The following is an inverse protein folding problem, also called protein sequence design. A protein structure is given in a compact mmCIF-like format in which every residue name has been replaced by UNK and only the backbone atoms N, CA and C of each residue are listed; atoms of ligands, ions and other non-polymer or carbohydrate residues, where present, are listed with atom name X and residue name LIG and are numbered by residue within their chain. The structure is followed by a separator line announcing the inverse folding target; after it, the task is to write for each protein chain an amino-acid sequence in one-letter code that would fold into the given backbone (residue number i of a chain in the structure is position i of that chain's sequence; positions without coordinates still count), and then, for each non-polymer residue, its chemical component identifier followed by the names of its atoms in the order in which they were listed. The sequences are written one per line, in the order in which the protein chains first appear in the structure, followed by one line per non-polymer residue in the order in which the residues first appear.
data_IF_605903497363
#
_entry.id   IF_605903497363
#
_cell.length_a   1.000
_cell.length_b   1.000
_cell.length_c   1.000
_cell.angle_alpha   90.00
_cell.angle_beta   90.00
_cell.angle_gamma   90.00
#
_symmetry.space_group_name_H-M   'P 1'
#
loop_
_entity.id
_entity.type
_entity.pdbx_description
1 polymer ?
#
# COMPACT_ATOMS: atom_id res chain seq x y z
N UNK A 1 -36.35 -22.40 -59.10
CA UNK A 1 -36.04 -22.93 -57.48
C UNK A 1 -34.41 -22.15 -57.65
N UNK A 2 -35.00 -21.50 -56.71
CA UNK A 2 -33.98 -20.43 -56.48
C UNK A 2 -32.99 -20.77 -54.98
N UNK A 3 -31.72 -21.19 -54.97
CA UNK A 3 -30.66 -21.35 -54.37
C UNK A 3 -30.18 -20.17 -53.61
N UNK A 4 -30.12 -20.27 -52.39
CA UNK A 4 -29.64 -19.23 -51.21
C UNK A 4 -27.77 -19.26 -51.68
N UNK A 5 -27.08 -18.59 -51.38
CA UNK A 5 -25.93 -18.50 -51.56
C UNK A 5 -24.99 -18.58 -49.95
N UNK A 6 -23.52 -19.17 -50.53
CA UNK A 6 -22.79 -19.98 -49.32
C UNK A 6 -22.37 -18.67 -48.05
N UNK A 7 -22.78 -18.83 -46.92
CA UNK A 7 -22.91 -17.80 -46.21
C UNK A 7 -21.02 -18.05 -45.67
N UNK A 8 -20.52 -16.76 -45.41
CA UNK A 8 -19.22 -16.31 -45.28
C UNK A 8 -18.58 -16.96 -43.77
N UNK A 9 -18.64 -18.58 -43.62
CA UNK A 9 -18.65 -18.89 -42.33
C UNK A 9 -16.90 -18.53 -41.85
N UNK A 10 -15.90 -18.64 -42.85
CA UNK A 10 -14.70 -17.82 -42.29
C UNK A 10 -14.16 -16.78 -41.60
N UNK A 11 -15.35 -15.76 -42.09
CA UNK A 11 -14.78 -14.86 -41.26
C UNK A 11 -14.99 -14.51 -39.43
N UNK A 12 -16.14 -15.33 -39.26
CA UNK A 12 -16.54 -15.28 -37.56
C UNK A 12 -15.49 -16.45 -37.07
N UNK A 13 -14.51 -16.68 -37.77
CA UNK A 13 -13.70 -17.95 -36.70
C UNK A 13 -12.59 -16.40 -36.63
N UNK A 14 -12.13 -16.23 -37.88
CA UNK A 14 -10.90 -15.17 -37.49
C UNK A 14 -11.14 -13.76 -36.57
N UNK A 15 -12.43 -13.11 -36.29
CA UNK A 15 -12.81 -11.89 -35.51
C UNK A 15 -13.10 -12.93 -34.02
N UNK A 16 -13.50 -14.12 -33.71
CA UNK A 16 -13.36 -14.85 -32.09
C UNK A 16 -11.50 -15.03 -31.91
N UNK A 17 -10.84 -15.83 -32.82
CA UNK A 17 -9.62 -15.74 -32.03
C UNK A 17 -8.97 -14.51 -32.12
N UNK A 18 -9.49 -13.37 -32.95
CA UNK A 18 -8.50 -11.78 -32.96
C UNK A 18 -9.05 -11.36 -30.99
N UNK A 19 -10.50 -11.71 -31.03
CA UNK A 19 -10.89 -11.41 -29.77
C UNK A 19 -10.16 -11.91 -28.51
N UNK A 20 -10.33 -13.99 -28.48
CA UNK A 20 -9.61 -14.31 -27.62
C UNK A 20 -8.21 -13.80 -27.23
N UNK A 21 -7.60 -13.60 -28.44
CA UNK A 21 -5.90 -12.80 -28.41
C UNK A 21 -5.37 -11.92 -27.77
N UNK A 22 -6.57 -10.63 -27.31
CA UNK A 22 -6.89 -9.38 -27.21
C UNK A 22 -7.32 -9.56 -25.64
N UNK A 23 -7.91 -11.18 -25.25
CA UNK A 23 -8.58 -10.91 -23.77
C UNK A 23 -7.33 -11.57 -23.35
N UNK A 24 -7.01 -12.67 -23.63
CA UNK A 24 -5.43 -13.53 -23.09
C UNK A 24 -4.39 -12.44 -22.77
N UNK A 25 -4.09 -11.33 -23.81
CA UNK A 25 -2.84 -10.13 -23.84
C UNK A 25 -3.29 -9.48 -22.87
N UNK A 26 -4.42 -9.10 -22.04
CA UNK A 26 -5.11 -8.39 -20.63
C UNK A 26 -4.81 -9.25 -19.65
N UNK A 27 -5.55 -10.79 -19.64
CA UNK A 27 -5.36 -11.08 -18.65
C UNK A 27 -4.00 -11.67 -17.80
N UNK A 28 -2.75 -11.97 -18.28
CA UNK A 28 -1.97 -12.78 -18.13
C UNK A 28 -0.56 -11.66 -18.63
N UNK A 29 -0.79 -10.65 -17.50
CA UNK A 29 0.23 -9.52 -17.39
C UNK A 29 1.90 -9.97 -18.01
N UNK A 30 1.83 -10.04 -19.17
CA UNK A 30 3.62 -10.12 -19.61
C UNK A 30 3.75 -8.39 -19.29
N UNK A 31 4.82 -8.62 -17.98
CA UNK A 31 5.51 -7.71 -17.40
C UNK A 31 6.65 -7.45 -17.29
N UNK A 32 7.35 -7.73 -18.72
CA UNK A 32 8.67 -7.65 -19.08
C UNK A 32 9.60 -6.38 -18.25
N UNK A 33 9.20 -5.00 -17.94
CA UNK A 33 9.64 -4.06 -17.29
C UNK A 33 9.34 -3.94 -16.08
N UNK A 34 8.42 -5.01 -15.14
CA UNK A 34 8.06 -5.01 -13.89
C UNK A 34 9.15 -6.08 -13.47
N UNK A 35 8.77 -7.33 -14.02
CA UNK A 35 10.11 -8.38 -13.50
C UNK A 35 11.80 -8.02 -13.79
N UNK A 36 12.01 -7.11 -15.02
CA UNK A 36 13.25 -6.89 -15.17
C UNK A 36 13.67 -5.97 -14.06
N UNK A 37 12.77 -5.64 -13.24
CA UNK A 37 13.19 -3.90 -12.20
C UNK A 37 13.01 -4.26 -10.82
N UNK A 38 12.36 -5.70 -10.43
CA UNK A 38 11.87 -5.77 -9.23
C UNK A 38 12.48 -5.68 -8.11
N UNK A 39 13.95 -6.35 -8.34
CA UNK A 39 14.90 -6.26 -7.50
C UNK A 39 14.96 -4.69 -7.17
N UNK A 40 15.14 -3.21 -8.13
CA UNK A 40 15.31 -2.39 -7.80
C UNK A 40 14.42 -1.50 -7.40
N UNK A 41 13.33 -2.08 -7.61
CA UNK A 41 11.97 -1.34 -7.00
C UNK A 41 11.93 -2.13 -5.22
N UNK A 42 12.14 -2.98 -4.90
CA UNK A 42 12.12 -3.57 -3.58
C UNK A 42 13.35 -2.87 -2.99
N UNK A 43 14.63 -2.65 -3.16
CA UNK A 43 15.57 -2.24 -3.44
C UNK A 43 15.04 -0.64 -2.68
N UNK A 44 14.60 0.36 -3.61
CA UNK A 44 14.13 1.50 -3.30
C UNK A 44 12.92 1.32 -1.82
N UNK A 45 11.96 0.40 -1.82
CA UNK A 45 10.89 0.63 -1.12
C UNK A 45 11.64 0.23 0.22
N UNK A 46 12.54 -0.70 0.41
CA UNK A 46 13.24 -1.33 1.67
C UNK A 46 14.35 0.08 2.08
N UNK A 47 14.58 0.61 1.23
CA UNK A 47 15.69 2.34 1.73
C UNK A 47 14.95 3.46 2.05
N UNK A 48 13.63 3.37 1.78
CA UNK A 48 12.58 4.27 2.03
C UNK A 48 12.19 3.83 3.46
N UNK A 49 11.96 3.03 4.25
CA UNK A 49 11.36 2.18 4.76
C UNK A 49 12.31 1.88 6.30
N UNK A 50 13.98 1.85 6.00
CA UNK A 50 15.15 1.46 6.34
C UNK A 50 15.65 3.37 7.25
N UNK A 51 15.24 3.41 8.70
CA UNK A 51 15.38 4.78 9.43
C UNK A 51 16.73 4.74 9.62
N UNK A 52 17.89 3.39 9.76
CA UNK A 52 18.92 4.11 9.96
C UNK A 52 19.48 2.69 9.22
N UNK A 53 20.26 2.89 8.17
CA UNK A 53 21.08 2.31 7.52
C UNK A 53 22.38 1.67 8.08
N UNK A 54 22.67 2.09 8.29
CA UNK A 54 24.25 2.57 9.05
C UNK A 54 24.18 1.80 10.60
N UNK A 55 23.02 1.11 11.04
CA UNK A 55 22.72 0.65 12.46
C UNK A 55 23.82 -0.52 12.51
N UNK A 56 24.20 -1.24 11.45
CA UNK A 56 25.51 -2.64 12.40
C UNK A 56 26.63 -1.60 12.40
N UNK A 57 27.25 -0.69 12.19
CA UNK A 57 28.54 0.00 12.45
C UNK A 57 28.27 0.63 13.97
N UNK A 58 27.43 1.14 14.20
CA UNK A 58 26.77 1.42 15.90
C UNK A 58 27.21 0.51 16.75
N UNK A 59 28.46 0.85 17.76
CA UNK A 59 29.11 0.44 18.94
C UNK A 59 28.81 1.02 20.00
N UNK A 60 27.58 1.89 20.06
CA UNK A 60 27.27 2.57 20.95
C UNK A 60 26.65 1.44 22.40
N UNK A 61 26.69 1.61 23.69
CA UNK A 61 25.76 0.23 24.14
C UNK A 61 24.05 0.45 24.15
N UNK A 62 23.44 -0.56 23.48
CA UNK A 62 22.06 0.01 23.81
C UNK A 62 21.48 0.28 25.23
N UNK A 63 21.10 1.69 25.12
CA UNK A 63 20.28 2.27 26.68
C UNK A 63 18.77 1.68 26.34
N UNK A 64 18.80 0.66 27.26
CA UNK A 64 17.67 -0.34 27.59
C UNK A 64 16.57 0.88 28.28
N UNK A 65 15.23 -0.32 28.89
CA UNK A 65 14.37 0.58 29.16
C UNK A 65 14.90 1.38 30.41
N UNK A 66 14.39 2.38 30.84
CA UNK A 66 14.68 3.36 32.04
C UNK A 66 13.19 2.75 32.89
N UNK A 67 13.64 2.55 34.45
CA UNK A 67 13.01 2.21 35.53
C UNK A 67 11.37 2.52 35.29
N UNK A 68 11.40 4.10 35.04
CA UNK A 68 10.08 4.99 34.74
C UNK A 68 9.43 4.72 33.79
N UNK A 69 10.13 4.28 32.20
CA UNK A 69 9.69 3.66 31.32
C UNK A 69 8.60 2.43 31.52
N UNK A 70 9.63 1.65 32.56
CA UNK A 70 9.38 0.28 32.56
C UNK A 70 7.69 0.70 33.49
N UNK A 71 7.61 0.76 34.61
CA UNK A 71 6.77 1.35 35.34
C UNK A 71 5.77 1.79 34.60
N UNK A 72 5.86 2.37 33.78
CA UNK A 72 4.59 3.28 33.16
C UNK A 72 4.14 1.98 31.99
N UNK A 73 5.08 0.96 31.70
CA UNK A 73 4.35 0.24 30.27
C UNK A 73 3.61 -1.42 31.17
N UNK A 74 4.06 -1.38 32.34
CA UNK A 74 3.18 -1.87 33.44
C UNK A 74 2.08 -1.81 33.46
N UNK A 75 1.69 -0.45 34.24
CA UNK A 75 0.63 0.67 34.41
C UNK A 75 -0.28 0.13 32.99
N UNK A 76 0.08 0.87 31.97
CA UNK A 76 -0.34 1.16 31.18
C UNK A 76 -1.08 -0.58 30.46
N UNK A 77 -0.40 -1.68 30.70
CA UNK A 77 -0.69 -2.88 30.14
C UNK A 77 -1.71 -3.02 31.34
N UNK A 78 -2.16 -3.20 32.55
CA UNK A 78 -3.19 -3.18 33.13
C UNK A 78 -4.28 -2.99 32.82
N UNK A 79 -4.09 -1.17 32.70
CA UNK A 79 -5.10 -0.41 32.88
C UNK A 79 -5.73 -0.68 31.03
N UNK A 80 -4.78 -1.05 30.19
CA UNK A 80 -5.65 -1.62 28.87
C UNK A 80 -6.79 -2.75 29.11
N UNK A 81 -6.88 -3.53 30.39
CA UNK A 81 -7.56 -4.47 30.25
C UNK A 81 -8.86 -3.85 31.49
N UNK A 82 -8.45 -2.66 32.40
CA UNK A 82 -9.32 -2.44 33.06
C UNK A 82 -10.20 -1.37 32.50
N UNK A 83 -9.47 -0.79 31.39
CA UNK A 83 -10.42 0.71 30.61
C UNK A 83 -9.75 0.40 29.05
N UNK A 84 -10.47 -0.66 28.31
CA UNK A 84 -9.82 -0.55 26.89
C UNK A 84 -10.28 0.06 26.19
N UNK A 85 -8.94 0.76 25.31
CA UNK A 85 -9.29 1.59 24.56
C UNK A 85 -10.85 1.40 23.70
N UNK A 86 -10.91 2.39 23.18
CA UNK A 86 -12.78 2.70 22.46
C UNK A 86 -12.12 2.27 21.11
N UNK A 87 -12.88 1.45 20.34
CA UNK A 87 -11.90 0.97 19.22
C UNK A 87 -11.98 2.71 18.65
N UNK A 88 -10.74 2.87 17.61
CA UNK A 88 -10.51 3.99 17.15
C UNK A 88 -11.25 4.38 16.07
N UNK A 89 -12.53 5.33 16.36
CA UNK A 89 -13.59 5.77 15.66
C UNK A 89 -13.25 6.97 15.00
N UNK A 90 -12.15 6.49 13.93
CA UNK A 90 -11.95 7.64 12.75
C UNK A 90 -10.11 7.56 12.15
N UNK A 91 -9.39 6.19 12.08
CA UNK A 91 -8.72 5.84 11.68
C UNK A 91 -8.45 4.59 10.98
N UNK A 92 -9.49 4.24 9.97
CA UNK A 92 -8.75 3.37 8.68
C UNK A 92 -7.76 3.76 8.28
N UNK A 93 -6.35 3.84 8.69
CA UNK A 93 -5.44 4.06 7.75
C UNK A 93 -5.50 3.80 6.13
N UNK A 94 -6.11 5.21 5.43
CA UNK A 94 -6.17 4.70 3.97
C UNK A 94 -4.76 4.65 3.19
N UNK A 95 -4.31 3.32 3.48
CA UNK A 95 -2.77 2.76 2.85
C UNK A 95 -3.69 2.49 1.26
N UNK A 96 -4.19 3.22 0.54
CA UNK A 96 -4.38 3.26 -0.94
C UNK A 96 -4.96 4.55 -1.48
N UNK A 97 -4.96 5.72 -0.86
CA UNK A 97 -4.99 7.41 -1.30
C UNK A 97 -3.84 7.94 -2.07
N UNK A 98 -2.81 6.88 -2.82
CA UNK A 98 -1.77 7.72 -3.28
C UNK A 98 -2.24 8.65 -4.16
N UNK A 99 -2.18 9.89 -3.88
CA UNK A 99 -2.69 11.19 -4.58
C UNK A 99 -4.04 11.98 -4.40
N UNK A 100 -3.34 12.71 -3.92
CA UNK A 100 -4.40 14.25 -3.95
C UNK A 100 -3.23 15.08 -2.75
N UNK A 101 -2.50 15.50 -3.39
CA UNK A 101 -1.86 16.98 -3.09
C UNK A 101 -3.18 18.06 -2.72
N UNK A 102 -3.23 18.58 -1.65
CA UNK A 102 -4.42 19.93 -1.44
C UNK A 102 -3.73 20.25 -0.03
N UNK A 103 -3.18 21.11 0.74
CA UNK A 103 -2.83 22.49 -0.03
C UNK A 103 -3.83 23.19 0.60
N UNK A 104 -3.37 23.86 1.58
CA UNK A 104 -3.45 24.90 2.47
C UNK A 104 -4.47 24.96 3.84
N UNK A 105 -3.83 25.43 5.20
CA UNK A 105 -3.43 26.33 5.42
C UNK A 105 -3.14 26.84 6.70
N UNK A 106 -2.40 27.16 7.36
CA UNK A 106 -2.68 27.78 9.09
C UNK A 106 -3.03 28.97 9.31
N UNK A 107 -3.38 28.79 10.61
CA UNK A 107 -4.08 30.30 11.37
C UNK A 107 -4.27 30.01 12.64
N UNK A 108 -3.31 30.07 13.91
CA UNK A 108 -3.29 30.34 15.41
C UNK A 108 -4.48 31.34 16.10
N UNK A 109 -4.46 30.89 17.12
CA UNK A 109 -4.51 32.07 17.94
C UNK A 109 -5.96 31.47 18.62
N UNK A 110 -6.11 31.06 20.07
CA UNK A 110 -5.47 32.09 21.01
C UNK A 110 -6.63 32.55 22.21
N UNK A 111 -6.41 32.07 23.47
CA UNK A 111 -7.16 32.82 24.22
C UNK A 111 -8.04 32.61 25.46
N UNK A 112 -8.58 32.54 26.88
CA UNK A 112 -9.65 32.60 27.74
C UNK A 112 -10.50 31.32 27.69
N UNK A 113 -10.33 30.88 29.11
CA UNK A 113 -10.05 31.57 30.66
C UNK A 113 -11.51 31.59 31.19
N UNK A 114 -11.37 30.49 31.74
CA UNK A 114 -12.40 30.12 32.71
C UNK A 114 -12.10 29.26 34.03
#
# INVERSE_FOLDING_TARGET
MKTPPPGNISGSFSCLLLAIASLAAGCAPVTPRLDARFGEAVGIAKAQQTISPEASLNTEPVKGINGQAGDAIFDNYRDSFRNPPRPMSGGVLNVGKSGSSGGGGGGGGGGGGN
#
